data_IF_647968378091
#
_entry.id   IF_647968378091
#
_cell.length_a   1.000
_cell.length_b   1.000
_cell.length_c   1.000
_cell.angle_alpha   90.00
_cell.angle_beta   90.00
_cell.angle_gamma   90.00
#
_symmetry.space_group_name_H-M   'P 1'
#
loop_
_entity.id
_entity.type
_entity.pdbx_description
1 polymer ?
#
# COMPACT_ATOMS: atom_id res chain seq x y z
N UNK A 1 28.33 -8.41 81.93
CA UNK A 1 29.05 -7.78 80.10
C UNK A 1 28.14 -8.86 78.98
N UNK A 2 28.04 -9.85 79.01
CA UNK A 2 27.11 -10.81 78.48
C UNK A 2 25.96 -9.50 77.57
N UNK A 3 25.01 -9.07 78.18
CA UNK A 3 24.05 -7.99 78.12
C UNK A 3 24.39 -6.79 77.25
N UNK A 4 25.34 -6.07 77.34
CA UNK A 4 26.18 -5.52 76.55
C UNK A 4 26.90 -5.81 75.05
N UNK A 5 26.77 -7.06 74.95
CA UNK A 5 27.99 -7.85 73.87
C UNK A 5 26.03 -7.87 72.73
N UNK A 6 24.99 -8.20 72.94
CA UNK A 6 23.92 -8.44 72.43
C UNK A 6 23.15 -7.29 71.77
N UNK A 7 23.36 -6.05 72.82
CA UNK A 7 22.58 -4.40 72.04
C UNK A 7 24.20 -3.85 71.54
N UNK A 8 24.96 -4.53 70.98
CA UNK A 8 25.78 -4.16 70.41
C UNK A 8 25.83 -4.78 68.62
N UNK A 9 25.23 -6.14 68.98
CA UNK A 9 24.70 -6.84 67.84
C UNK A 9 23.63 -6.82 67.29
N UNK A 10 22.39 -6.01 67.93
CA UNK A 10 21.25 -5.62 67.37
C UNK A 10 21.50 -4.48 66.63
N UNK A 11 22.30 -3.50 67.18
CA UNK A 11 22.44 -2.20 66.51
C UNK A 11 23.70 -2.21 65.17
N UNK A 12 24.22 -3.30 65.32
CA UNK A 12 25.11 -3.72 63.80
C UNK A 12 24.07 -4.39 63.00
N UNK A 13 22.70 -5.41 63.02
CA UNK A 13 21.95 -5.46 62.34
C UNK A 13 20.88 -4.59 61.65
N UNK A 14 20.42 -3.66 62.95
CA UNK A 14 19.59 -2.55 62.55
C UNK A 14 20.31 -1.87 61.15
N UNK A 15 21.66 -0.79 61.82
CA UNK A 15 22.28 -0.56 60.60
C UNK A 15 22.89 -1.13 59.18
N UNK A 16 22.70 -2.15 59.08
CA UNK A 16 22.92 -3.33 57.83
C UNK A 16 21.55 -3.32 57.28
N UNK A 17 20.14 -3.06 57.38
CA UNK A 17 18.91 -3.58 57.29
C UNK A 17 19.08 -1.95 56.77
N UNK A 18 19.10 -0.93 57.13
CA UNK A 18 18.47 0.30 56.93
C UNK A 18 19.77 0.63 55.29
N UNK A 19 20.98 -0.18 55.86
CA UNK A 19 22.01 0.23 54.46
C UNK A 19 21.25 -0.62 53.28
N UNK A 20 20.64 -1.49 53.13
CA UNK A 20 19.61 -2.92 52.47
C UNK A 20 19.31 -2.29 51.86
N UNK A 21 17.85 -1.28 53.12
CA UNK A 21 16.79 -0.57 51.94
C UNK A 21 17.62 0.31 51.61
N UNK A 22 18.32 1.56 52.05
CA UNK A 22 18.54 2.70 50.72
C UNK A 22 19.19 2.22 49.51
N UNK A 23 20.10 1.19 49.69
CA UNK A 23 20.71 0.83 47.78
C UNK A 23 19.62 0.00 47.61
N UNK A 24 18.14 -0.55 48.21
CA UNK A 24 17.30 -1.11 47.34
C UNK A 24 16.50 -0.26 47.01
N UNK A 25 15.96 1.38 47.47
CA UNK A 25 15.67 2.28 47.09
C UNK A 25 16.15 2.80 45.77
N UNK A 26 17.85 3.07 45.86
CA UNK A 26 18.83 4.10 44.83
C UNK A 26 18.64 2.79 43.67
N UNK A 27 18.41 1.35 44.16
CA UNK A 27 18.22 0.89 42.56
C UNK A 27 16.86 1.04 41.91
N UNK A 28 15.96 0.71 42.94
CA UNK A 28 14.88 0.96 42.24
C UNK A 28 14.47 2.48 41.17
N UNK A 29 15.37 3.59 42.14
CA UNK A 29 14.84 4.92 41.68
C UNK A 29 15.63 4.78 40.01
N UNK A 30 16.71 4.07 39.94
CA UNK A 30 17.86 3.73 38.42
C UNK A 30 16.98 3.22 37.62
N UNK A 31 16.14 1.65 38.41
CA UNK A 31 15.70 1.10 37.16
C UNK A 31 14.34 1.72 36.67
N UNK A 32 13.86 2.84 37.62
CA UNK A 32 12.58 3.15 36.80
C UNK A 32 12.79 4.54 35.93
N UNK A 33 14.14 4.81 35.92
CA UNK A 33 14.92 5.85 34.72
C UNK A 33 15.26 5.37 33.97
N UNK A 34 15.61 4.29 34.08
CA UNK A 34 16.15 3.11 32.74
C UNK A 34 15.37 3.03 31.97
N UNK A 35 13.59 2.41 32.51
CA UNK A 35 12.70 1.96 32.12
C UNK A 35 12.35 3.30 31.09
N UNK A 36 11.73 4.61 31.92
CA UNK A 36 11.20 5.83 31.58
C UNK A 36 12.25 5.94 30.05
N UNK A 37 13.43 5.80 30.23
CA UNK A 37 14.45 6.23 29.22
C UNK A 37 14.18 5.48 27.96
N UNK A 38 14.27 4.04 28.06
CA UNK A 38 13.23 3.04 26.95
C UNK A 38 12.36 2.78 26.68
N UNK A 39 11.62 3.36 27.33
CA UNK A 39 10.21 3.88 27.37
C UNK A 39 10.03 4.98 25.74
N UNK A 40 11.05 6.07 26.49
CA UNK A 40 10.61 7.43 25.63
C UNK A 40 11.04 7.10 24.26
N UNK A 41 12.49 6.10 24.16
CA UNK A 41 13.34 5.50 22.74
C UNK A 41 12.03 4.60 22.18
N UNK A 42 11.79 3.99 23.08
CA UNK A 42 10.95 2.41 21.97
C UNK A 42 9.41 3.35 21.35
N UNK A 43 8.76 4.44 22.41
CA UNK A 43 7.53 5.28 21.38
C UNK A 43 8.16 6.76 20.42
N UNK A 44 9.22 6.81 20.30
CA UNK A 44 10.16 7.58 19.30
C UNK A 44 10.41 6.62 18.35
N UNK A 45 10.59 5.40 18.29
CA UNK A 45 11.20 4.31 17.38
C UNK A 45 10.12 4.59 16.76
N UNK A 46 8.78 3.15 17.55
CA UNK A 46 7.93 3.65 16.62
C UNK A 46 6.98 4.37 15.83
N UNK A 47 7.09 5.47 16.48
CA UNK A 47 6.57 7.27 15.90
C UNK A 47 7.02 7.16 14.24
N UNK A 48 8.32 6.95 14.60
CA UNK A 48 9.20 6.92 13.17
C UNK A 48 8.67 6.09 12.08
N UNK A 49 8.92 4.71 12.96
CA UNK A 49 8.38 3.36 11.93
C UNK A 49 6.90 3.74 11.64
N UNK A 50 6.22 4.32 12.04
CA UNK A 50 4.94 4.39 11.96
C UNK A 50 4.60 5.32 10.39
N UNK A 51 5.33 6.42 10.74
CA UNK A 51 5.23 7.80 10.05
C UNK A 51 5.88 7.36 8.59
N UNK A 52 7.06 6.48 8.51
CA UNK A 52 7.91 6.06 7.21
C UNK A 52 6.57 4.99 6.16
N UNK A 53 6.19 4.11 7.46
CA UNK A 53 5.10 2.72 6.69
C UNK A 53 4.07 3.94 6.18
N UNK A 54 3.43 4.78 6.43
CA UNK A 54 2.32 5.76 6.46
C UNK A 54 3.03 6.56 5.16
N UNK A 55 3.87 6.48 5.04
CA UNK A 55 3.97 7.72 3.67
C UNK A 55 4.47 6.59 2.75
N UNK A 56 5.38 5.45 3.03
CA UNK A 56 5.17 4.73 1.62
C UNK A 56 3.90 4.35 1.07
N UNK A 57 3.02 3.86 2.30
CA UNK A 57 1.93 3.39 1.69
C UNK A 57 0.77 4.71 1.01
N UNK A 58 1.11 5.71 0.99
CA UNK A 58 0.40 6.63 0.36
C UNK A 58 1.08 6.51 -0.60
N UNK A 59 2.21 6.81 -1.23
CA UNK A 59 3.47 6.90 -2.19
C UNK A 59 2.57 5.60 -3.43
N UNK A 60 2.65 4.57 -2.67
CA UNK A 60 2.20 3.29 -3.12
C UNK A 60 0.88 3.44 -3.88
N UNK A 61 0.06 3.73 -3.23
CA UNK A 61 -1.37 3.83 -3.58
C UNK A 61 -1.50 4.76 -4.19
N UNK A 62 -0.76 6.16 -4.87
CA UNK A 62 -0.82 6.87 -6.03
C UNK A 62 -0.21 6.40 -7.10
N UNK A 63 0.74 5.25 -7.01
CA UNK A 63 1.48 4.83 -8.08
C UNK A 63 0.54 3.63 -8.84
N UNK A 64 -0.50 3.07 -7.89
CA UNK A 64 -1.50 1.70 -8.01
C UNK A 64 -2.95 2.41 -8.93
N UNK A 65 -3.14 3.57 -8.25
CA UNK A 65 -4.46 4.33 -8.37
C UNK A 65 -3.68 4.72 -10.38
N UNK A 66 -2.78 5.40 -10.29
CA UNK A 66 -2.13 6.03 -11.47
C UNK A 66 -2.09 5.23 -12.13
N UNK A 67 -1.60 4.00 -11.95
CA UNK A 67 -1.57 2.52 -13.39
C UNK A 67 -2.74 2.22 -13.56
N UNK A 68 -3.76 1.54 -12.77
CA UNK A 68 -4.90 1.73 -12.73
C UNK A 68 -5.94 2.42 -14.02
N UNK A 69 -5.40 4.13 -13.72
CA UNK A 69 -6.40 4.90 -14.60
C UNK A 69 -5.83 4.77 -15.60
N UNK A 70 -4.80 4.70 -15.75
CA UNK A 70 -3.88 4.57 -17.15
C UNK A 70 -4.27 3.31 -18.08
N UNK A 71 -4.36 1.84 -17.21
CA UNK A 71 -5.10 0.81 -17.78
C UNK A 71 -6.22 0.97 -18.25
N UNK A 72 -7.03 1.67 -17.20
CA UNK A 72 -8.19 1.64 -17.97
C UNK A 72 -8.86 2.46 -19.03
N UNK A 73 -8.10 3.41 -19.32
CA UNK A 73 -8.10 4.54 -20.40
C UNK A 73 -7.74 3.96 -21.36
N UNK A 74 -6.62 3.20 -21.45
CA UNK A 74 -5.69 2.58 -22.58
C UNK A 74 -6.95 1.69 -23.39
N UNK A 75 -7.80 0.16 -22.19
CA UNK A 75 -9.04 0.00 -22.60
C UNK A 75 -9.93 0.41 -23.24
N UNK A 76 -10.45 1.63 -22.63
CA UNK A 76 -11.81 2.54 -22.84
C UNK A 76 -11.38 2.85 -24.56
N UNK A 77 -10.10 3.38 -24.60
CA UNK A 77 -9.63 3.82 -25.95
C UNK A 77 -9.66 2.61 -27.16
N UNK A 78 -8.94 1.41 -26.62
CA UNK A 78 -8.79 0.51 -27.84
C UNK A 78 -10.36 -0.10 -27.95
N UNK A 79 -11.34 -0.42 -26.96
CA UNK A 79 -12.23 -0.74 -27.52
C UNK A 79 -13.16 0.79 -28.22
N UNK A 80 -13.19 1.64 -28.25
CA UNK A 80 -13.87 2.77 -28.62
C UNK A 80 -12.97 3.15 -30.13
N UNK A 81 -11.91 2.60 -30.53
CA UNK A 81 -11.00 2.18 -31.79
C UNK A 81 -11.56 0.76 -32.46
N UNK A 82 -12.10 -0.25 -31.75
CA UNK A 82 -12.57 -1.19 -32.37
C UNK A 82 -14.05 -1.09 -32.84
N UNK A 83 -15.18 -0.16 -31.57
CA UNK A 83 -16.54 0.30 -32.27
C UNK A 83 -16.39 0.98 -32.98
N UNK A 84 -15.75 2.11 -33.62
CA UNK A 84 -15.37 3.10 -34.59
C UNK A 84 -14.94 2.30 -36.07
N UNK A 85 -14.06 1.73 -36.05
CA UNK A 85 -14.04 0.67 -37.02
C UNK A 85 -15.07 -0.47 -37.50
N UNK A 86 -16.23 -0.75 -36.56
CA UNK A 86 -17.13 -1.88 -36.95
C UNK A 86 -18.34 -0.58 -37.51
N UNK A 87 -18.40 0.57 -37.18
CA UNK A 87 -19.26 1.30 -37.62
C UNK A 87 -19.23 1.67 -38.81
N UNK A 88 -17.70 2.15 -39.02
CA UNK A 88 -17.17 2.47 -40.61
C UNK A 88 -17.38 1.63 -41.71
N UNK A 89 -16.84 0.24 -41.15
CA UNK A 89 -16.78 -1.22 -41.90
C UNK A 89 -18.75 -1.08 -42.28
N UNK A 90 -19.64 -1.30 -41.38
CA UNK A 90 -20.53 -1.29 -41.66
C UNK A 90 -21.48 -0.10 -42.79
N UNK A 91 -21.04 0.88 -42.64
CA UNK A 91 -21.30 2.17 -43.14
C UNK A 91 -20.71 2.01 -44.47
N UNK A 92 -19.59 1.75 -44.89
CA UNK A 92 -18.94 0.86 -46.19
C UNK A 92 -19.42 0.00 -47.12
N UNK A 93 -20.45 -1.19 -46.16
CA UNK A 93 -20.78 -2.23 -46.78
C UNK A 93 -22.48 -1.42 -47.01
N UNK A 94 -22.96 -0.63 -46.25
CA UNK A 94 -24.12 0.38 -47.16
C UNK A 94 -23.88 0.12 -48.18
N UNK A 95 -22.81 1.55 -48.70
CA UNK A 95 -22.30 1.84 -49.80
C UNK A 95 -22.22 1.58 -50.90
N UNK A 96 -21.35 0.21 -50.75
CA UNK A 96 -21.23 -1.28 -51.94
C UNK A 96 -22.66 -1.50 -52.20
N UNK A 97 -23.56 -1.60 -51.17
CA UNK A 97 -24.72 -2.14 -51.88
C UNK A 97 -25.57 -1.19 -52.38
N UNK A 98 -25.70 0.24 -52.09
CA UNK A 98 -25.97 0.80 -53.18
C UNK A 98 -25.54 1.22 -54.31
N UNK A 99 -24.02 1.39 -54.60
CA UNK A 99 -23.36 0.86 -55.97
C UNK A 99 -23.91 -0.22 -56.85
N UNK A 100 -24.39 -1.46 -56.16
CA UNK A 100 -24.73 -2.52 -56.66
C UNK A 100 -25.98 -2.40 -57.41
N UNK A 101 -26.60 -1.77 -56.56
CA UNK A 101 -28.32 -1.50 -56.95
C UNK A 101 -28.46 -0.60 -57.95
N UNK A 102 -27.41 0.17 -58.02
CA UNK A 102 -27.09 1.03 -58.82
C UNK A 102 -26.40 0.66 -60.75
N UNK A 103 -26.04 0.01 -60.52
CA UNK A 103 -25.58 -1.41 -61.70
C UNK A 103 -24.09 -0.92 -62.00
N UNK A 104 -23.16 -0.46 -61.12
CA UNK A 104 -22.33 0.69 -60.95
C UNK A 104 -20.94 -0.73 -60.69
N UNK A 105 -21.62 -1.77 -60.14
CA UNK A 105 -20.31 -2.92 -59.38
C UNK A 105 -21.47 -4.35 -60.02
N UNK A 106 -20.42 -4.73 -60.36
CA UNK A 106 -21.03 -6.47 -60.56
C UNK A 106 -21.04 -6.82 -59.42
N UNK A 107 -21.90 -8.15 -59.43
CA UNK A 107 -22.19 -9.04 -58.37
C UNK A 107 -21.02 -9.55 -57.95
N UNK A 108 -19.74 -10.46 -59.23
CA UNK A 108 -18.40 -11.19 -58.82
C UNK A 108 -18.06 -10.18 -57.88
N UNK A 109 -17.62 -8.72 -58.34
CA UNK A 109 -16.89 -7.71 -57.40
C UNK A 109 -17.52 -7.21 -56.07
N UNK A 110 -18.71 -7.14 -56.28
CA UNK A 110 -19.65 -6.60 -54.78
C UNK A 110 -19.30 -7.80 -53.79
N UNK A 111 -19.51 -9.33 -54.15
CA UNK A 111 -19.35 -10.51 -53.20
C UNK A 111 -17.53 -10.30 -52.70
N UNK A 112 -17.06 -10.15 -53.61
CA UNK A 112 -15.43 -10.37 -52.78
C UNK A 112 -14.88 -9.20 -52.35
N UNK A 113 -15.33 -7.95 -52.49
CA UNK A 113 -15.56 -6.85 -51.32
C UNK A 113 -16.14 -6.95 -50.47
N UNK A 114 -17.90 -7.45 -50.29
CA UNK A 114 -18.18 -7.70 -48.96
C UNK A 114 -17.72 -8.71 -47.85
N UNK A 115 -16.87 -9.88 -48.83
CA UNK A 115 -16.30 -10.61 -48.04
C UNK A 115 -14.64 -10.15 -47.52
N UNK A 116 -14.21 -9.64 -47.70
CA UNK A 116 -13.02 -8.84 -47.50
C UNK A 116 -13.29 -7.84 -45.86
N UNK A 117 -14.51 -7.09 -46.18
CA UNK A 117 -15.10 -6.38 -45.28
C UNK A 117 -15.49 -7.42 -43.92
N UNK A 118 -16.58 -8.14 -44.55
CA UNK A 118 -17.46 -8.83 -42.70
C UNK A 118 -15.70 -9.62 -42.80
N UNK A 119 -14.64 -10.61 -43.34
CA UNK A 119 -13.73 -10.65 -42.20
C UNK A 119 -12.99 -9.62 -41.66
N UNK A 120 -12.88 -7.95 -41.88
CA UNK A 120 -12.12 -7.54 -40.71
C UNK A 120 -13.40 -7.21 -39.68
N UNK A 121 -14.39 -7.57 -39.59
CA UNK A 121 -15.50 -7.32 -38.06
C UNK A 121 -15.51 -8.77 -37.24
#
# INVERSE_FOLDING_TARGET
MVAKKKIGHIERFLKKADRAIDDGIKRADKALDDAVQLGGMAASQAKKTSEELRNRAIKEKKEITAKGIKKINASIAAVKQATTTTSEDLATLEKLGGLRKAGILTEKEFQEKKKKILSRI
#
